data_IF_605802579857
#
_entry.id   IF_605802579857
#
_cell.length_a   1.000
_cell.length_b   1.000
_cell.length_c   1.000
_cell.angle_alpha   90.00
_cell.angle_beta   90.00
_cell.angle_gamma   90.00
#
_symmetry.space_group_name_H-M   'P 1'
#
loop_
_entity.id
_entity.type
_entity.pdbx_description
1 polymer ?
#
# COMPACT_ATOMS: atom_id res chain seq x y z
N UNK A 1 38.04 52.03 -7.39
CA UNK A 1 36.93 52.40 -8.72
C UNK A 1 35.90 53.36 -8.00
N UNK A 2 36.28 53.54 -6.61
CA UNK A 2 35.15 54.80 -6.06
C UNK A 2 36.10 56.21 -5.44
N UNK A 3 36.99 56.38 -5.62
CA UNK A 3 38.16 57.42 -5.81
C UNK A 3 37.87 58.67 -6.60
N UNK A 4 36.90 58.43 -7.67
CA UNK A 4 37.41 59.14 -9.15
C UNK A 4 35.68 60.47 -9.15
N UNK A 5 34.94 59.81 -8.66
CA UNK A 5 33.73 60.38 -8.13
C UNK A 5 33.48 61.84 -7.39
N UNK A 6 34.44 62.17 -6.64
CA UNK A 6 34.51 63.03 -5.92
C UNK A 6 35.07 64.70 -6.46
N UNK A 7 35.44 64.61 -7.93
CA UNK A 7 35.74 65.47 -8.81
C UNK A 7 35.28 66.12 -9.71
N UNK A 8 33.66 65.38 -9.82
CA UNK A 8 32.56 66.01 -10.68
C UNK A 8 32.11 67.23 -10.77
N UNK A 9 31.65 68.05 -11.59
CA UNK A 9 30.83 69.37 -11.30
C UNK A 9 29.50 68.79 -11.01
N UNK A 10 28.90 69.86 -10.39
CA UNK A 10 27.56 69.36 -9.10
C UNK A 10 26.83 69.62 -10.73
N UNK A 11 26.35 69.67 -11.76
CA UNK A 11 25.97 69.60 -13.11
C UNK A 11 25.98 68.44 -13.74
N UNK A 12 26.89 67.83 -13.70
CA UNK A 12 27.26 66.47 -14.35
C UNK A 12 26.84 65.50 -13.11
N UNK A 13 26.82 65.72 -12.25
CA UNK A 13 25.65 64.80 -11.20
C UNK A 13 24.35 64.49 -11.41
N UNK A 14 23.76 65.45 -12.07
CA UNK A 14 21.94 65.94 -11.55
C UNK A 14 21.99 65.46 -13.12
N UNK A 15 22.69 65.57 -14.32
CA UNK A 15 22.58 64.56 -15.38
C UNK A 15 22.48 62.99 -15.26
N UNK A 16 23.65 62.46 -14.86
CA UNK A 16 24.29 61.28 -14.00
C UNK A 16 22.80 60.42 -13.43
N UNK A 17 22.43 61.52 -12.74
CA UNK A 17 21.16 60.94 -12.01
C UNK A 17 19.74 60.86 -12.67
N UNK A 18 19.48 61.90 -13.62
CA UNK A 18 18.15 61.44 -14.44
C UNK A 18 18.21 60.80 -15.25
N UNK A 19 19.66 60.55 -16.09
CA UNK A 19 20.02 59.28 -16.66
C UNK A 19 19.77 57.56 -16.28
N UNK A 20 20.01 57.66 -14.74
CA UNK A 20 19.95 55.97 -14.12
C UNK A 20 18.15 55.94 -13.59
N UNK A 21 17.28 56.86 -14.33
CA UNK A 21 15.47 56.60 -14.43
C UNK A 21 15.21 56.20 -15.84
N UNK A 22 15.84 55.12 -16.10
CA UNK A 22 15.39 53.95 -17.14
C UNK A 22 14.06 53.97 -16.67
N UNK A 23 13.14 54.32 -17.85
CA UNK A 23 11.86 54.21 -18.38
C UNK A 23 11.56 52.61 -18.14
N UNK A 24 11.36 51.95 -17.07
CA UNK A 24 11.02 50.38 -17.06
C UNK A 24 10.02 50.41 -17.92
N UNK A 25 9.95 50.06 -18.91
CA UNK A 25 8.48 49.31 -19.95
C UNK A 25 7.94 49.07 -19.43
N UNK A 26 7.25 48.94 -19.78
CA UNK A 26 5.16 48.55 -19.61
C UNK A 26 5.96 46.71 -19.41
N UNK A 27 6.24 46.62 -20.17
CA UNK A 27 6.67 44.83 -20.54
C UNK A 27 7.68 44.42 -18.90
N UNK A 28 8.83 45.28 -18.54
CA UNK A 28 9.29 44.79 -17.98
C UNK A 28 8.49 44.78 -16.45
N UNK A 29 7.71 46.40 -16.05
CA UNK A 29 6.91 46.14 -14.86
C UNK A 29 6.00 44.87 -14.99
N UNK A 30 5.01 44.56 -15.87
CA UNK A 30 4.39 43.32 -16.38
C UNK A 30 5.18 41.85 -16.06
N UNK A 31 6.28 42.10 -16.34
CA UNK A 31 7.38 40.49 -15.91
C UNK A 31 8.13 40.76 -14.48
N UNK A 32 8.30 42.11 -13.76
CA UNK A 32 8.38 41.97 -12.53
C UNK A 32 6.81 41.65 -11.82
N UNK A 33 5.80 41.95 -12.11
CA UNK A 33 4.72 41.62 -11.07
C UNK A 33 4.62 39.94 -11.49
N UNK A 34 4.68 39.69 -12.53
CA UNK A 34 4.81 38.19 -12.94
C UNK A 34 5.20 37.26 -11.79
N UNK A 35 6.87 37.85 -11.84
CA UNK A 35 7.76 37.19 -10.86
C UNK A 35 7.43 37.30 -9.95
N UNK A 36 6.74 38.52 -9.13
CA UNK A 36 6.53 38.55 -7.40
C UNK A 36 5.39 37.63 -7.55
N UNK A 37 4.53 37.45 -8.16
CA UNK A 37 3.14 36.88 -8.18
C UNK A 37 3.82 35.06 -7.96
N UNK A 38 4.59 34.60 -9.14
CA UNK A 38 4.85 33.55 -8.98
C UNK A 38 5.87 33.71 -7.18
N UNK A 39 6.53 34.09 -7.37
CA UNK A 39 7.67 34.07 -5.79
C UNK A 39 6.56 34.15 -5.04
N UNK A 40 5.64 34.93 -4.48
CA UNK A 40 5.08 34.89 -3.41
C UNK A 40 3.67 33.36 -3.66
N UNK A 41 2.83 32.86 -5.29
CA UNK A 41 2.72 31.66 -4.71
C UNK A 41 3.40 30.48 -4.34
N UNK A 42 4.89 30.55 -5.00
CA UNK A 42 5.68 29.60 -4.37
C UNK A 42 6.23 29.27 -3.32
N UNK A 43 6.37 30.47 -2.74
CA UNK A 43 6.75 30.95 -0.90
C UNK A 43 5.73 29.77 -0.29
N UNK A 44 4.17 30.58 -0.85
CA UNK A 44 2.95 30.61 0.46
C UNK A 44 2.97 29.17 -0.08
N UNK A 45 3.06 28.23 -1.12
CA UNK A 45 2.98 26.89 -1.84
C UNK A 45 4.29 25.91 -0.64
N UNK A 46 5.48 26.42 -0.24
CA UNK A 46 6.20 26.20 0.53
C UNK A 46 5.84 26.06 1.96
N UNK A 47 5.25 27.01 2.05
CA UNK A 47 5.21 27.07 3.44
C UNK A 47 3.73 26.30 4.32
N UNK A 48 2.59 25.82 2.99
CA UNK A 48 1.59 25.08 3.14
C UNK A 48 2.36 23.74 2.98
N UNK A 49 3.27 23.45 2.73
CA UNK A 49 4.11 22.16 2.48
C UNK A 49 4.47 21.71 3.81
N UNK A 50 5.01 22.18 4.15
CA UNK A 50 6.11 22.77 5.66
C UNK A 50 4.66 22.20 6.92
N UNK A 51 4.08 21.98 6.96
CA UNK A 51 2.80 21.46 7.96
C UNK A 51 1.91 19.87 7.58
N UNK A 52 3.15 19.85 6.39
CA UNK A 52 2.01 18.12 5.72
C UNK A 52 3.33 17.25 5.99
N UNK A 53 2.95 16.30 6.90
CA UNK A 53 3.67 14.90 7.08
C UNK A 53 3.26 13.84 5.92
N UNK A 54 4.79 13.35 5.47
CA UNK A 54 4.70 12.35 4.29
C UNK A 54 5.53 11.88 5.06
N UNK A 55 4.67 10.67 4.32
CA UNK A 55 4.56 9.02 4.63
C UNK A 55 5.02 8.12 3.54
N UNK A 56 5.77 7.51 3.34
CA UNK A 56 6.00 6.55 2.60
C UNK A 56 6.06 5.17 2.90
N UNK A 57 5.12 4.66 1.91
CA UNK A 57 4.94 3.01 2.20
C UNK A 57 5.64 2.00 1.72
N UNK A 58 6.42 1.38 2.26
CA UNK A 58 7.29 0.60 1.83
C UNK A 58 6.54 -1.45 2.09
N UNK A 59 7.00 -2.32 1.39
CA UNK A 59 7.44 -3.96 1.16
C UNK A 59 6.80 -4.48 0.35
N UNK A 60 6.37 -5.73 0.64
CA UNK A 60 6.76 -6.99 -0.65
C UNK A 60 5.17 -6.53 -1.82
N UNK A 61 4.94 -7.27 -2.80
CA UNK A 61 3.80 -7.51 -3.12
C UNK A 61 2.80 -7.99 -2.29
N UNK A 62 1.39 -7.54 -2.10
CA UNK A 62 0.76 -8.39 -1.51
C UNK A 62 1.20 -8.11 0.10
N UNK A 63 1.35 -7.35 0.48
CA UNK A 63 1.68 -7.30 2.39
C UNK A 63 0.82 -6.27 3.25
N UNK A 64 -0.80 -5.57 1.92
CA UNK A 64 -1.81 -4.92 2.35
C UNK A 64 -1.33 -3.37 2.26
N UNK A 65 -0.28 -3.04 1.86
CA UNK A 65 0.01 -1.26 1.77
C UNK A 65 -1.26 -1.06 1.15
N UNK A 66 -1.76 -1.09 -0.03
CA UNK A 66 -2.86 -0.83 -0.74
C UNK A 66 -4.21 -0.37 0.18
N UNK A 67 -4.59 -1.82 1.35
CA UNK A 67 -5.43 -1.92 1.57
C UNK A 67 -5.93 -0.66 2.87
N UNK A 68 -4.16 -0.75 3.30
CA UNK A 68 -3.95 0.76 4.13
C UNK A 68 -4.38 1.44 3.71
N UNK A 69 -4.55 1.88 3.29
CA UNK A 69 -4.34 3.62 2.16
C UNK A 69 -5.79 3.55 2.41
N UNK A 70 -6.78 2.60 2.05
CA UNK A 70 -8.16 2.33 1.73
C UNK A 70 -8.72 2.76 2.74
N UNK A 71 -8.41 1.65 3.55
CA UNK A 71 -8.64 2.12 5.23
C UNK A 71 -8.62 3.36 6.03
N UNK A 72 -7.60 4.22 5.50
CA UNK A 72 -7.28 5.42 6.06
C UNK A 72 -8.14 6.44 5.06
N UNK A 73 -8.70 6.19 3.94
CA UNK A 73 -9.72 6.73 3.81
C UNK A 73 -11.35 6.43 4.47
N UNK A 74 -11.67 5.41 4.79
CA UNK A 74 -12.42 4.80 5.05
C UNK A 74 -12.94 5.59 6.76
N UNK A 75 -11.34 5.67 7.37
CA UNK A 75 -11.45 6.37 8.45
C UNK A 75 -11.34 7.69 8.51
N UNK A 76 -10.63 8.21 7.88
CA UNK A 76 -10.64 10.02 7.91
C UNK A 76 -11.04 10.95 6.93
N UNK A 77 -11.56 9.96 5.81
CA UNK A 77 -12.33 11.06 4.74
C UNK A 77 -13.66 10.69 3.92
N UNK A 78 -14.37 10.02 5.13
CA UNK A 78 -16.06 9.55 5.12
C UNK A 78 -16.02 8.22 4.08
N UNK A 79 -15.23 7.69 4.03
CA UNK A 79 -15.30 6.51 3.15
C UNK A 79 -15.08 6.79 1.66
N UNK A 80 -16.06 6.11 0.98
CA UNK A 80 -16.39 5.59 -0.43
C UNK A 80 -17.52 6.26 -1.36
N UNK A 81 -17.67 7.12 -1.91
CA UNK A 81 -18.98 7.41 -2.77
C UNK A 81 -19.36 6.24 -3.56
N UNK A 82 -20.53 6.19 -3.64
CA UNK A 82 -21.45 5.19 -4.49
C UNK A 82 -20.36 4.45 -5.94
N UNK A 83 -19.99 5.84 -6.50
CA UNK A 83 -19.58 5.89 -7.86
C UNK A 83 -18.22 5.34 -7.45
N UNK A 84 -17.05 5.98 -6.45
CA UNK A 84 -16.09 4.97 -6.31
C UNK A 84 -16.18 3.56 -5.68
N UNK A 85 -16.94 3.24 -5.46
CA UNK A 85 -17.38 1.88 -5.05
C UNK A 85 -17.67 1.34 -6.51
N UNK A 86 -18.54 1.91 -7.40
CA UNK A 86 -19.32 0.98 -8.84
C UNK A 86 -17.82 0.80 -9.67
N UNK A 87 -16.63 1.71 -9.25
CA UNK A 87 -15.61 1.59 -10.52
C UNK A 87 -14.75 0.47 -9.88
N UNK A 88 -14.48 -0.45 -8.37
CA UNK A 88 -14.44 -1.52 -8.46
C UNK A 88 -15.04 -2.39 -8.64
N UNK A 89 -16.29 -2.59 -9.06
CA UNK A 89 -17.02 -3.53 -9.66
C UNK A 89 -16.24 -4.60 -10.59
N UNK A 90 -15.43 -4.16 -12.19
CA UNK A 90 -14.97 -4.70 -12.96
C UNK A 90 -13.30 -5.76 -12.09
N UNK A 91 -12.77 -5.16 -10.89
CA UNK A 91 -11.78 -5.19 -10.37
C UNK A 91 -12.34 -6.81 -9.23
N UNK A 92 -13.43 -6.48 -8.78
CA UNK A 92 -14.24 -7.95 -7.87
C UNK A 92 -14.18 -8.68 -8.51
N UNK A 93 -14.90 -8.65 -9.52
CA UNK A 93 -15.28 -9.77 -10.87
C UNK A 93 -13.80 -10.27 -10.91
N UNK A 94 -13.07 -9.68 -12.06
CA UNK A 94 -11.71 -10.17 -12.43
C UNK A 94 -11.59 -11.22 -11.29
N UNK A 95 -10.92 -10.15 -10.20
CA UNK A 95 -10.75 -11.29 -8.53
C UNK A 95 -11.58 -12.66 -8.30
N UNK A 96 -12.36 -12.80 -9.07
CA UNK A 96 -13.17 -13.92 -8.53
C UNK A 96 -12.93 -14.73 -9.75
N UNK A 97 -13.03 -14.58 -11.04
CA UNK A 97 -12.73 -15.10 -12.23
C UNK A 97 -11.25 -15.64 -11.66
N UNK A 98 -9.81 -14.80 -11.45
CA UNK A 98 -8.98 -15.53 -11.70
C UNK A 98 -8.74 -16.21 -10.12
N UNK A 99 -9.17 -15.82 -8.90
CA UNK A 99 -9.23 -17.23 -7.66
C UNK A 99 -9.48 -18.56 -8.27
N UNK A 100 -11.01 -18.28 -8.97
CA UNK A 100 -11.87 -19.59 -9.43
C UNK A 100 -10.70 -20.43 -10.15
N UNK A 101 -10.18 -19.61 -11.51
CA UNK A 101 -9.49 -19.87 -12.05
C UNK A 101 -8.41 -21.08 -11.41
N UNK A 102 -7.51 -19.97 -10.14
CA UNK A 102 -6.40 -21.05 -9.86
C UNK A 102 -6.82 -22.09 -9.22
N UNK A 103 -8.29 -22.13 -8.48
CA UNK A 103 -8.84 -23.31 -7.56
C UNK A 103 -8.90 -24.33 -8.59
N UNK A 104 -9.54 -24.02 -10.46
CA UNK A 104 -9.48 -25.03 -10.91
C UNK A 104 -8.07 -25.77 -11.18
N UNK A 105 -7.31 -25.13 -11.46
CA UNK A 105 -5.65 -25.21 -11.81
C UNK A 105 -5.15 -26.28 -10.47
N UNK A 106 -5.49 -25.79 -8.95
CA UNK A 106 -5.03 -26.47 -7.93
C UNK A 106 -5.68 -27.54 -7.74
N UNK A 107 -7.10 -27.77 -8.35
CA UNK A 107 -7.44 -28.69 -8.46
C UNK A 107 -6.82 -30.24 -9.17
N UNK A 108 -6.38 -29.95 -10.12
CA UNK A 108 -5.25 -30.59 -11.19
C UNK A 108 -3.96 -31.28 -10.39
N UNK A 109 -3.06 -30.07 -9.73
CA UNK A 109 -2.19 -30.21 -8.94
C UNK A 109 -2.61 -31.29 -7.56
N UNK A 110 -3.59 -30.88 -6.69
CA UNK A 110 -4.00 -31.35 -5.51
C UNK A 110 -4.59 -33.04 -6.00
N UNK A 111 -4.82 -33.55 -7.26
CA UNK A 111 -5.67 -34.63 -8.09
C UNK A 111 -6.81 -34.64 -7.49
N UNK A 112 -7.48 -33.87 -6.89
CA UNK A 112 -9.25 -33.45 -6.60
C UNK A 112 -9.97 -33.61 -7.70
N UNK A 113 -10.97 -34.37 -8.17
CA UNK A 113 -11.95 -34.08 -8.97
C UNK A 113 -13.05 -33.10 -8.27
N UNK A 114 -14.13 -32.81 -9.29
CA UNK A 114 -15.35 -32.64 -9.53
C UNK A 114 -15.59 -33.50 -8.91
N UNK A 115 -17.11 -33.22 -7.95
CA UNK A 115 -17.87 -33.94 -7.14
C UNK A 115 -18.98 -34.23 -8.09
N UNK A 116 -19.52 -33.40 -8.86
CA UNK A 116 -20.27 -33.28 -9.92
C UNK A 116 -20.17 -32.97 -11.02
N UNK A 117 -19.84 -34.16 -12.17
CA UNK A 117 -19.40 -34.30 -13.47
C UNK A 117 -19.61 -33.28 -14.20
N UNK A 118 -20.86 -32.87 -14.21
CA UNK A 118 -21.63 -32.02 -14.96
C UNK A 118 -21.21 -30.57 -14.90
N UNK A 119 -20.36 -30.26 -13.74
CA UNK A 119 -19.51 -28.99 -13.64
C UNK A 119 -18.22 -29.18 -14.65
N UNK A 120 -18.16 -30.00 -15.41
CA UNK A 120 -17.01 -29.50 -16.13
C UNK A 120 -16.99 -29.02 -17.53
N UNK A 121 -17.95 -28.99 -17.65
CA UNK A 121 -18.55 -27.66 -18.82
C UNK A 121 -18.16 -26.37 -18.11
N UNK A 122 -18.95 -25.91 -17.22
CA UNK A 122 -18.99 -24.71 -16.13
C UNK A 122 -17.14 -24.50 -16.15
N UNK A 123 -16.51 -25.55 -15.76
CA UNK A 123 -15.26 -25.73 -15.31
C UNK A 123 -14.57 -25.15 -16.40
N UNK A 124 -14.57 -25.54 -17.90
CA UNK A 124 -14.04 -25.27 -18.95
C UNK A 124 -14.66 -24.14 -19.56
N UNK A 125 -16.21 -23.45 -19.40
CA UNK A 125 -15.97 -21.98 -19.82
C UNK A 125 -15.29 -21.17 -18.69
N UNK A 126 -15.28 -20.98 -17.49
CA UNK A 126 -14.29 -20.55 -16.47
C UNK A 126 -13.02 -20.22 -16.90
N UNK A 127 -12.51 -21.51 -17.34
CA UNK A 127 -11.03 -21.76 -17.78
C UNK A 127 -10.43 -20.65 -18.89
N UNK A 128 -11.82 -20.70 -19.86
CA UNK A 128 -11.27 -20.06 -20.88
C UNK A 128 -11.82 -18.55 -20.92
N UNK A 129 -12.78 -18.52 -19.96
CA UNK A 129 -13.27 -17.16 -20.02
C UNK A 129 -12.24 -16.34 -19.86
N UNK A 130 -12.10 -15.09 -20.93
CA UNK A 130 -10.75 -14.03 -20.73
C UNK A 130 -11.21 -12.79 -19.87
N UNK A 131 -12.70 -12.07 -19.82
CA UNK A 131 -12.85 -11.37 -18.95
C UNK A 131 -14.56 -11.51 -18.07
N UNK A 132 -14.83 -11.33 -17.21
CA UNK A 132 -16.46 -11.37 -16.43
C UNK A 132 -17.91 -10.47 -17.61
N UNK A 133 -17.07 -8.95 -17.87
CA UNK A 133 -17.99 -8.49 -18.59
C UNK A 133 -18.28 -8.55 -19.49
N UNK A 134 -19.25 -8.45 -20.18
CA UNK A 134 -19.89 -8.03 -21.64
C UNK A 134 -19.46 -6.49 -22.30
N UNK A 135 -19.42 -5.77 -23.36
CA UNK A 135 -18.96 -4.59 -24.06
C UNK A 135 -20.26 -3.81 -23.48
N UNK A 136 -21.17 -4.04 -22.90
CA UNK A 136 -22.31 -3.07 -22.35
C UNK A 136 -22.34 -3.46 -20.50
N UNK A 137 -20.94 -3.49 -20.16
CA UNK A 137 -20.32 -3.46 -19.33
C UNK A 137 -21.09 -4.64 -17.47
N UNK A 138 -22.10 -5.22 -18.59
CA UNK A 138 -22.89 -5.84 -17.50
C UNK A 138 -22.12 -7.87 -17.61
N UNK A 139 -21.91 -8.42 -16.21
CA UNK A 139 -21.52 -9.76 -16.47
C UNK A 139 -22.88 -10.85 -17.32
N UNK A 140 -21.53 -11.46 -17.83
CA UNK A 140 -21.70 -12.69 -18.70
C UNK A 140 -22.91 -13.52 -17.89
N UNK A 141 -24.05 -14.05 -18.81
CA UNK A 141 -24.82 -14.74 -17.78
C UNK A 141 -24.39 -16.61 -17.47
N UNK A 142 -23.65 -16.94 -18.49
CA UNK A 142 -22.92 -18.00 -18.12
C UNK A 142 -21.74 -18.21 -17.08
N UNK A 143 -20.88 -16.95 -16.90
CA UNK A 143 -20.09 -16.63 -15.75
C UNK A 143 -20.99 -16.68 -14.61
N UNK A 144 -21.89 -16.17 -14.31
CA UNK A 144 -22.57 -16.59 -13.26
C UNK A 144 -23.50 -17.30 -13.21
N UNK A 145 -23.54 -18.22 -13.60
CA UNK A 145 -24.43 -20.05 -13.10
C UNK A 145 -22.80 -20.20 -13.43
N UNK A 146 -22.17 -20.41 -13.80
CA UNK A 146 -20.67 -21.31 -13.67
C UNK A 146 -20.21 -21.28 -12.37
N UNK A 147 -20.33 -19.58 -11.87
CA UNK A 147 -19.87 -19.69 -11.04
C UNK A 147 -20.26 -20.11 -9.91
N UNK A 148 -21.51 -19.79 -9.96
CA UNK A 148 -22.52 -20.74 -8.47
C UNK A 148 -22.61 -22.36 -8.58
N UNK A 149 -22.29 -22.42 -9.53
CA UNK A 149 -22.71 -24.60 -10.01
C UNK A 149 -21.26 -24.98 -9.49
N UNK A 150 -19.72 -23.79 -9.76
CA UNK A 150 -18.87 -24.37 -9.29
C UNK A 150 -18.46 -23.97 -8.05
N UNK A 151 -19.23 -23.52 -6.95
CA UNK A 151 -18.99 -23.12 -5.84
C UNK A 151 -20.10 -23.81 -4.88
N UNK A 152 -20.94 -24.27 -5.44
CA UNK A 152 -21.42 -25.66 -4.87
C UNK A 152 -20.72 -26.58 -4.49
N UNK A 153 -19.85 -26.97 -5.71
CA UNK A 153 -19.08 -28.38 -5.95
C UNK A 153 -17.99 -28.58 -4.49
N UNK A 154 -18.84 -30.15 -3.81
CA UNK A 154 -17.48 -30.26 -3.12
C UNK A 154 -16.15 -30.07 -3.42
N UNK A 155 -15.71 -30.54 -4.55
CA UNK A 155 -14.23 -30.56 -5.02
C UNK A 155 -13.77 -29.22 -4.83
N UNK A 156 -14.47 -28.33 -5.61
CA UNK A 156 -13.75 -27.21 -5.25
C UNK A 156 -13.45 -26.42 -3.98
N UNK A 157 -14.55 -26.80 -3.25
CA UNK A 157 -14.60 -26.10 -2.03
C UNK A 157 -13.15 -26.94 -1.44
N UNK A 158 -13.10 -28.27 -1.51
CA UNK A 158 -12.05 -28.69 -0.65
C UNK A 158 -10.74 -28.44 -1.61
N UNK A 159 -10.65 -28.41 -2.73
CA UNK A 159 -9.51 -27.57 -3.32
C UNK A 159 -9.45 -26.12 -2.54
N UNK A 160 -10.12 -25.42 -2.35
CA UNK A 160 -10.54 -23.96 -2.33
C UNK A 160 -9.83 -23.92 -0.68
N UNK A 161 -9.75 -24.94 0.29
CA UNK A 161 -9.74 -24.50 1.41
C UNK A 161 -8.04 -25.21 1.70
N UNK A 162 -7.52 -25.77 0.32
CA UNK A 162 -6.11 -26.13 0.57
C UNK A 162 -5.97 -24.60 -0.45
N UNK A 163 -6.33 -23.92 -0.26
CA UNK A 163 -5.42 -22.52 -1.36
C UNK A 163 -3.78 -22.12 -1.63
N UNK A 164 -3.09 -22.65 0.06
CA UNK A 164 -2.36 -22.48 0.38
C UNK A 164 -1.08 -23.09 -0.11
N UNK A 165 -1.31 -24.40 -1.27
CA UNK A 165 -0.57 -25.28 -1.71
C UNK A 165 -0.18 -24.36 -2.86
N UNK A 166 -1.38 -23.73 -3.35
CA UNK A 166 -1.14 -23.31 -4.67
C UNK A 166 -1.12 -22.04 -4.92
N UNK A 167 -0.88 -21.59 -4.19
CA UNK A 167 -0.74 -19.26 -3.97
C UNK A 167 -2.45 -19.13 -4.27
N UNK A 168 -3.19 -19.37 -3.68
CA UNK A 168 -4.95 -18.53 -3.59
C UNK A 168 -4.64 -17.41 -3.13
N UNK A 169 -5.17 -16.35 -3.79
CA UNK A 169 -5.50 -15.39 -3.11
C UNK A 169 -5.61 -14.68 -1.54
N UNK A 170 -5.42 -14.70 -0.41
CA UNK A 170 -6.00 -14.22 1.09
C UNK A 170 -7.46 -14.18 1.31
N UNK A 171 -8.05 -13.47 -0.07
CA UNK A 171 -9.26 -12.50 -0.24
C UNK A 171 -10.51 -13.48 -1.35
N UNK A 172 -9.55 -14.89 -1.74
CA UNK A 172 -10.21 -15.80 -2.43
C UNK A 172 -11.66 -16.02 -2.15
N UNK A 173 -11.48 -17.02 -0.63
CA UNK A 173 -12.72 -17.36 -0.02
C UNK A 173 -13.74 -16.37 0.51
N UNK A 174 -13.40 -15.07 0.57
CA UNK A 174 -14.66 -13.86 0.77
C UNK A 174 -15.39 -14.05 -0.27
N UNK A 175 -14.66 -13.75 -1.25
CA UNK A 175 -15.30 -13.67 -3.12
C UNK A 175 -16.49 -15.01 -3.39
N UNK A 176 -15.69 -16.24 -2.75
CA UNK A 176 -16.64 -17.36 -3.03
C UNK A 176 -17.28 -17.51 -2.09
N UNK A 177 -17.76 -17.20 -0.73
CA UNK A 177 -18.63 -16.90 -0.13
C UNK A 177 -19.63 -15.57 -0.55
N UNK A 178 -19.17 -14.81 -1.66
CA UNK A 178 -20.18 -13.83 -1.84
C UNK A 178 -20.68 -13.41 -2.96
N UNK A 179 -20.41 -14.84 -3.73
CA UNK A 179 -21.11 -14.52 -4.90
C UNK A 179 -22.04 -14.74 -5.31
N UNK A 180 -23.19 -15.13 -4.49
CA UNK A 180 -24.17 -14.80 -5.15
C UNK A 180 -24.94 -13.58 -4.96
N UNK A 181 -24.03 -12.34 -4.14
CA UNK A 181 -24.43 -11.16 -3.76
C UNK A 181 -23.71 -10.13 -5.01
N UNK A 182 -22.44 -10.83 -5.42
CA UNK A 182 -21.73 -10.30 -6.39
C UNK A 182 -21.80 -10.55 -8.16
N UNK A 183 -23.20 -11.54 -8.08
CA UNK A 183 -23.13 -11.86 -8.88
C UNK A 183 -24.41 -10.81 -9.66
N UNK A 184 -25.25 -10.57 -8.94
CA UNK A 184 -26.59 -9.86 -8.71
C UNK A 184 -25.72 -8.64 -10.05
N UNK A 185 -27.52 -8.44 -10.50
CA UNK A 185 -27.48 -7.42 -11.66
C UNK A 185 -26.82 -5.72 -11.32
N UNK A 186 -27.69 -5.66 -10.06
CA UNK A 186 -28.04 -4.11 -9.21
C UNK A 186 -26.65 -4.41 -7.91
N UNK A 187 -25.05 -5.25 -8.57
CA UNK A 187 -23.85 -5.33 -7.55
C UNK A 187 -23.60 -3.81 -7.76
N UNK A 188 -23.26 -3.34 -6.06
CA UNK A 188 -22.52 -2.61 -5.94
C UNK A 188 -21.41 -3.06 -4.72
N UNK A 189 -20.29 -2.38 -5.04
CA UNK A 189 -19.26 -3.44 -4.23
C UNK A 189 -19.61 -2.36 -2.90
N UNK A 190 -19.02 -3.06 -1.64
CA UNK A 190 -19.11 -2.81 -0.53
C UNK A 190 -17.55 -1.96 -0.09
N UNK A 191 -17.39 -1.51 0.87
CA UNK A 191 -15.96 -0.95 1.49
C UNK A 191 -15.26 -2.33 1.65
N UNK A 192 -15.85 -3.16 2.52
CA UNK A 192 -15.09 -4.27 2.72
C UNK A 192 -14.77 -5.24 1.56
N UNK A 193 -15.63 -4.77 0.19
CA UNK A 193 -15.15 -5.68 -1.35
C UNK A 193 -14.18 -4.89 -1.66
N UNK A 194 -14.05 -3.35 -1.45
CA UNK A 194 -13.12 -2.49 -1.52
C UNK A 194 -11.61 -2.65 -1.21
N UNK A 195 -11.64 -3.32 0.40
CA UNK A 195 -10.79 -3.33 0.99
C UNK A 195 -9.69 -5.07 0.62
N UNK A 196 -10.73 -5.57 0.23
CA UNK A 196 -10.07 -6.93 -0.27
C UNK A 196 -9.72 -7.30 -1.76
N UNK A 197 -10.03 -6.48 -2.39
CA UNK A 197 -9.72 -6.14 -3.80
C UNK A 197 -8.56 -6.32 -4.00
N UNK A 198 -7.89 -7.08 -4.84
CA UNK A 198 -6.30 -7.09 -5.41
C UNK A 198 -6.63 -6.51 -6.95
N UNK A 199 -5.86 -4.88 -6.42
CA UNK A 199 -5.29 -4.09 -7.79
C UNK A 199 -3.96 -4.22 -7.17
N UNK A 200 -3.01 -4.29 -8.98
CA UNK A 200 -2.12 -3.84 -8.67
C UNK A 200 -1.81 -2.41 -8.55
N UNK A 201 -0.78 -2.13 -7.58
CA UNK A 201 -0.63 -0.83 -7.83
C UNK A 201 0.75 -0.14 -8.67
N UNK A 202 0.66 0.02 -9.93
CA UNK A 202 1.18 0.76 -10.59
C UNK A 202 1.80 2.17 -10.22
N UNK A 203 3.30 2.46 -10.50
CA UNK A 203 3.74 3.55 -10.09
C UNK A 203 3.27 4.07 -8.78
N UNK A 204 3.35 5.86 -8.59
CA UNK A 204 2.92 5.96 -7.04
C UNK A 204 1.54 6.63 -7.15
N UNK A 205 0.71 5.97 -5.63
CA UNK A 205 -0.54 6.56 -5.53
C UNK A 205 -0.17 7.51 -4.48
N UNK A 206 -0.86 8.81 -4.71
CA UNK A 206 -0.84 9.59 -3.49
C UNK A 206 -1.69 9.44 -2.74
N UNK A 207 -2.38 10.14 -1.06
CA UNK A 207 -3.10 10.00 -0.64
C UNK A 207 -3.19 11.50 0.78
N UNK A 208 -3.90 11.72 0.40
CA UNK A 208 -4.04 12.77 1.51
C UNK A 208 -5.21 12.80 2.45
N UNK A 209 -5.34 12.94 3.86
CA UNK A 209 -6.22 13.41 4.60
C UNK A 209 -5.77 13.72 5.66
N UNK A 210 -6.45 14.49 6.67
CA UNK A 210 -6.42 15.42 8.01
C UNK A 210 -7.07 14.64 9.16
N UNK A 211 -5.80 14.24 10.32
CA UNK A 211 -6.19 14.17 11.24
C UNK A 211 -6.05 15.60 12.38
N UNK A 212 -6.84 16.10 12.94
CA UNK A 212 -7.29 17.11 13.81
C UNK A 212 -6.52 18.37 12.69
N UNK A 213 -5.27 19.09 13.37
CA UNK A 213 -4.67 20.47 12.20
C UNK A 213 -3.66 19.86 11.34
N UNK A 214 -3.52 18.65 11.11
CA UNK A 214 -2.15 18.00 10.22
C UNK A 214 -2.56 17.21 9.09
N UNK A 215 -2.42 17.81 8.27
CA UNK A 215 -2.39 16.94 7.10
C UNK A 215 -0.98 15.69 6.71
N UNK A 216 -1.68 14.69 6.58
CA UNK A 216 -0.90 13.52 6.38
C UNK A 216 -1.28 13.12 4.72
N UNK A 217 0.17 13.02 4.32
CA UNK A 217 0.23 12.21 2.90
C UNK A 217 1.08 11.21 2.85
N UNK A 218 0.35 10.21 2.25
CA UNK A 218 0.38 8.71 2.54
C UNK A 218 1.00 8.67 0.68
N UNK A 219 2.36 7.91 0.46
CA UNK A 219 3.02 7.86 -0.97
C UNK A 219 2.40 5.86 -0.68
N UNK A 220 1.80 5.69 -1.51
CA UNK A 220 1.84 4.25 -1.58
C UNK A 220 2.60 3.78 -3.10
N UNK A 221 3.31 2.66 -3.25
CA UNK A 221 4.30 2.80 -4.05
C UNK A 221 4.22 1.22 -4.79
N UNK A 222 4.17 0.86 -5.51
CA UNK A 222 4.20 -0.78 -6.33
C UNK A 222 5.08 -1.47 -5.55
N UNK A 223 4.52 -2.63 -4.58
CA UNK A 223 5.63 -3.72 -3.91
C UNK A 223 6.75 -4.90 -4.79
N UNK A 224 6.24 -4.98 -6.30
CA UNK A 224 6.97 -5.66 -7.18
C UNK A 224 8.61 -5.02 -7.36
N UNK A 225 9.23 -6.12 -7.04
CA UNK A 225 10.67 -5.71 -7.60
C UNK A 225 10.87 -4.77 -8.73
N UNK A 226 10.24 -5.02 -10.12
CA UNK A 226 10.14 -3.95 -11.17
C UNK A 226 9.54 -2.81 -11.09
N UNK A 227 8.97 -2.18 -9.74
CA UNK A 227 8.35 -1.12 -9.45
C UNK A 227 9.28 -0.43 -8.66
N UNK A 228 9.88 -0.85 -8.09
CA UNK A 228 11.40 -0.39 -6.70
C UNK A 228 11.97 0.65 -7.25
N UNK A 229 12.09 0.49 -8.56
CA UNK A 229 12.99 1.82 -9.50
C UNK A 229 12.63 3.03 -9.59
N UNK A 230 11.36 3.06 -9.14
CA UNK A 230 10.23 4.25 -9.82
C UNK A 230 10.27 5.48 -7.83
N UNK A 231 10.84 4.41 -6.91
CA UNK A 231 10.49 5.40 -5.57
C UNK A 231 11.14 6.43 -5.45
N UNK A 232 12.68 6.29 -5.84
CA UNK A 232 13.52 7.66 -5.92
C UNK A 232 13.03 9.12 -6.30
N UNK A 233 12.02 9.04 -6.89
CA UNK A 233 11.17 10.17 -7.28
C UNK A 233 10.34 10.88 -5.89
N UNK A 234 10.32 9.84 -4.85
CA UNK A 234 9.47 10.05 -3.66
C UNK A 234 10.42 10.19 -2.51
N UNK A 235 11.62 10.02 -2.52
CA UNK A 235 12.35 9.92 -1.11
C UNK A 235 12.69 11.41 -0.84
N UNK A 236 12.08 12.38 -1.60
CA UNK A 236 12.59 14.12 -0.97
C UNK A 236 11.17 14.43 -0.02
N UNK A 237 12.09 14.84 1.52
CA UNK A 237 11.56 15.41 2.01
C UNK A 237 10.47 14.12 3.28
N UNK A 238 10.35 13.05 2.98
CA UNK A 238 10.16 11.94 3.81
C UNK A 238 9.79 11.97 5.50
N UNK A 239 9.16 12.15 5.97
CA UNK A 239 9.06 12.02 7.79
C UNK A 239 9.09 10.91 7.96
N UNK A 240 8.36 9.94 7.41
CA UNK A 240 8.30 8.43 8.12
C UNK A 240 8.15 7.54 6.59
N UNK A 241 8.94 6.28 7.05
CA UNK A 241 9.01 4.91 6.77
C UNK A 241 7.59 4.50 7.16
N UNK A 242 6.75 4.08 6.75
CA UNK A 242 5.86 2.37 7.34
C UNK A 242 5.98 1.46 6.15
N UNK A 243 6.78 0.42 6.90
CA UNK A 243 7.47 -0.97 6.05
C UNK A 243 6.29 -2.28 6.57
N UNK A 244 5.15 -2.41 5.62
CA UNK A 244 3.86 -3.43 5.87
C UNK A 244 4.62 -4.47 5.47
N UNK A 245 4.83 -5.58 6.21
CA UNK A 245 4.52 -6.90 6.31
C UNK A 245 3.53 -7.80 6.19
N UNK A 246 3.08 -8.93 5.68
CA UNK A 246 2.59 -9.49 5.67
C UNK A 246 2.94 -10.88 6.48
N UNK A 247 2.46 -11.03 7.87
CA UNK A 247 3.30 -12.21 8.74
C UNK A 247 2.50 -13.36 8.50
N UNK A 248 0.93 -13.55 7.58
CA UNK A 248 0.76 -14.39 6.96
C UNK A 248 1.51 -15.24 5.50
N UNK A 249 2.78 -14.74 5.64
CA UNK A 249 3.10 -14.91 4.16
C UNK A 249 4.44 -15.81 4.48
N UNK A 250 4.70 -16.01 5.56
CA UNK A 250 5.61 -17.19 6.45
C UNK A 250 6.38 -18.67 5.72
N UNK A 251 4.92 -19.68 5.12
CA UNK A 251 4.56 -20.33 4.50
C UNK A 251 4.23 -20.37 3.35
N UNK A 252 4.45 -19.61 2.71
CA UNK A 252 4.18 -19.15 1.22
C UNK A 252 5.48 -18.78 0.43
N UNK A 253 5.63 -19.84 -0.38
CA UNK A 253 6.67 -19.55 -1.63
C UNK A 253 6.17 -18.83 -2.41
N UNK A 254 7.36 -17.60 -2.90
CA UNK A 254 7.46 -16.39 -4.89
C UNK A 254 7.09 -18.17 -5.52
N UNK A 255 6.10 -17.07 -6.46
CA UNK A 255 5.79 -17.99 -7.59
C UNK A 255 7.16 -17.96 -8.40
N UNK A 256 7.22 -16.86 -8.21
CA UNK A 256 8.80 -16.42 -9.54
C UNK A 256 10.17 -17.26 -8.87
N UNK A 257 10.21 -17.50 -8.09
CA UNK A 257 11.37 -17.94 -7.12
C UNK A 257 11.11 -18.79 -6.32
N UNK A 258 11.01 -20.20 -6.35
CA UNK A 258 10.22 -20.87 -5.37
C UNK A 258 11.56 -21.69 -3.94
N UNK A 259 12.50 -21.66 -4.29
CA UNK A 259 13.72 -21.50 -3.29
C UNK A 259 13.17 -20.52 -2.51
N UNK A 260 12.86 -19.14 -2.29
CA UNK A 260 12.65 -18.05 -1.57
C UNK A 260 11.08 -18.16 -1.14
N UNK A 261 10.81 -18.13 0.21
CA UNK A 261 9.31 -17.36 0.77
C UNK A 261 9.23 -15.87 0.76
N UNK A 262 7.80 -15.34 0.93
CA UNK A 262 7.95 -13.94 0.65
C UNK A 262 8.19 -13.32 2.05
N UNK A 263 7.82 -13.76 3.42
CA UNK A 263 8.93 -13.39 4.28
C UNK A 263 9.79 -13.08 4.35
N UNK A 264 10.94 -14.40 3.86
CA UNK A 264 12.19 -13.63 3.70
C UNK A 264 12.48 -13.04 2.88
N UNK A 265 12.11 -12.88 1.74
CA UNK A 265 12.04 -11.50 0.69
C UNK A 265 11.74 -10.34 1.65
N UNK A 266 10.66 -10.01 2.27
CA UNK A 266 10.53 -8.86 3.46
C UNK A 266 11.50 -8.61 4.01
N UNK A 267 12.22 -9.98 4.98
CA UNK A 267 13.04 -9.49 5.44
C UNK A 267 13.96 -8.93 4.92
N UNK A 268 14.70 -9.40 3.64
CA UNK A 268 15.91 -9.02 3.03
C UNK A 268 15.57 -7.86 2.95
N UNK A 269 14.25 -7.22 2.08
CA UNK A 269 14.37 -5.85 1.85
C UNK A 269 14.16 -4.89 3.07
N UNK A 270 13.37 -5.00 3.65
CA UNK A 270 13.62 -4.30 4.89
C UNK A 270 14.87 -3.98 5.56
N UNK A 271 15.85 -5.16 5.70
CA UNK A 271 17.12 -5.16 6.01
C UNK A 271 18.10 -3.74 5.34
N UNK A 272 17.44 -4.30 3.98
CA UNK A 272 18.53 -2.99 2.81
C UNK A 272 17.75 -1.69 2.77
N UNK A 273 16.44 -1.73 3.56
CA UNK A 273 16.08 -0.16 4.06
C UNK A 273 16.38 0.33 4.85
N UNK A 274 16.55 -0.57 6.04
CA UNK A 274 17.74 0.06 7.31
C UNK A 274 19.09 0.66 7.11
N UNK A 275 19.49 -0.40 6.03
CA UNK A 275 21.27 0.32 5.84
C UNK A 275 21.13 1.14 4.97
N UNK A 276 20.39 1.80 4.04
CA UNK A 276 19.77 2.69 2.93
C UNK A 276 20.44 4.07 4.23
N UNK A 277 22.20 4.72 3.39
CA UNK A 277 21.64 6.38 3.90
C UNK A 277 21.13 7.18 3.63
N UNK A 278 19.79 7.51 2.48
CA UNK A 278 18.87 8.44 2.42
C UNK A 278 18.06 8.29 3.22
N UNK A 279 17.78 7.07 4.05
CA UNK A 279 16.79 7.24 5.40
C UNK A 279 17.07 6.97 6.96
N UNK A 280 18.42 7.83 6.63
CA UNK A 280 19.09 7.70 8.12
C UNK A 280 18.48 8.24 9.27
N UNK A 281 17.54 9.48 8.63
CA UNK A 281 17.06 10.28 9.44
C UNK A 281 15.98 10.64 9.25
N UNK A 282 14.89 9.43 8.57
CA UNK A 282 13.69 8.99 8.51
C UNK A 282 12.99 8.23 9.67
N UNK A 283 11.87 8.24 10.24
CA UNK A 283 11.40 7.09 11.41
C UNK A 283 11.13 6.17 10.87
N UNK A 284 10.84 4.91 11.03
CA UNK A 284 11.19 3.41 10.61
C UNK A 284 9.67 3.22 11.93
N UNK A 285 9.05 3.10 10.67
CA UNK A 285 7.86 2.07 11.53
C UNK A 285 7.32 1.05 10.71
N UNK A 286 7.16 -0.30 11.17
CA UNK A 286 6.96 -1.93 11.01
C UNK A 286 5.10 -2.43 11.61
N UNK A 287 4.68 -2.12 10.07
CA UNK A 287 3.41 -2.89 10.28
C UNK A 287 3.47 -4.43 10.03
N UNK A 288 3.29 -5.00 10.87
CA UNK A 288 2.79 -6.31 10.95
C UNK A 288 1.61 -7.22 10.55
N UNK A 289 1.10 -7.19 9.92
CA UNK A 289 0.10 -7.17 9.09
C UNK A 289 -0.51 -8.49 8.77
N UNK A 290 -1.88 -8.43 8.32
CA UNK A 290 -2.67 -9.88 8.69
C UNK A 290 -2.17 -10.55 9.62
N UNK A 291 -3.20 -10.37 10.53
CA UNK A 291 -2.79 -10.56 12.04
C UNK A 291 -3.94 -11.90 12.52
N UNK A 292 -4.58 -11.26 11.90
CA UNK A 292 -6.22 -12.26 11.77
C UNK A 292 -5.88 -13.54 10.75
N UNK A 293 -4.99 -13.53 9.31
CA UNK A 293 -5.21 -14.83 8.77
C UNK A 293 -3.89 -15.42 9.86
N UNK A 294 -2.41 -14.75 9.98
CA UNK A 294 -1.90 -15.21 10.84
C UNK A 294 -1.93 -16.05 11.90
N UNK A 295 -2.62 -15.86 12.82
CA UNK A 295 -3.76 -16.30 14.13
C UNK A 295 -4.50 -17.68 13.66
N UNK A 296 -5.38 -17.44 12.29
CA UNK A 296 -5.78 -19.04 11.68
C UNK A 296 -4.63 -19.71 11.18
N UNK A 297 -4.03 -19.75 11.11
CA UNK A 297 -3.25 -20.36 10.63
C UNK A 297 -1.93 -20.78 11.50
N UNK A 298 -1.93 -20.80 12.52
CA UNK A 298 -1.04 -21.07 13.96
C UNK A 298 -2.15 -21.87 14.36
N UNK A 299 -3.36 -21.48 14.67
CA UNK A 299 -4.21 -22.40 15.73
C UNK A 299 -5.04 -23.41 14.66
N UNK A 300 -5.27 -23.22 13.42
CA UNK A 300 -6.13 -23.94 12.70
C UNK A 300 -5.85 -25.02 11.89
N UNK A 301 -4.76 -24.40 11.46
CA UNK A 301 -3.97 -24.89 9.43
C UNK A 301 -3.21 -26.34 9.67
N UNK A 302 -2.65 -26.26 11.43
CA UNK A 302 -1.16 -27.40 11.55
C UNK A 302 -0.29 -26.61 10.96
N UNK A 303 -0.06 -25.42 10.08
CA UNK A 303 1.05 -24.63 9.71
C UNK A 303 1.90 -23.93 10.65
N UNK A 304 2.14 -24.94 11.97
CA UNK A 304 3.14 -24.24 12.83
C UNK A 304 4.45 -23.47 12.35
N UNK A 305 4.92 -22.23 13.28
CA UNK A 305 5.77 -21.41 12.78
C UNK A 305 7.13 -22.27 12.38
N UNK A 306 7.48 -23.15 13.42
CA UNK A 306 9.10 -24.08 13.39
C UNK A 306 8.98 -24.68 12.41
N UNK A 307 7.79 -24.98 11.31
CA UNK A 307 7.89 -25.73 10.38
C UNK A 307 8.86 -25.18 9.02
N UNK A 308 8.56 -23.53 9.50
CA UNK A 308 8.74 -22.52 8.55
C UNK A 308 10.14 -21.50 8.83
N UNK A 309 10.55 -21.64 10.36
CA UNK A 309 11.35 -20.83 10.57
C UNK A 309 12.39 -21.60 11.93
N UNK A 310 13.19 -22.15 11.35
CA UNK A 310 14.21 -23.22 12.07
C UNK A 310 14.85 -22.39 12.92
N UNK A 311 14.77 -21.18 13.23
CA UNK A 311 15.04 -20.64 14.63
C UNK A 311 13.76 -20.31 15.24
N UNK A 312 12.85 -20.65 15.64
CA UNK A 312 11.61 -20.84 16.03
C UNK A 312 11.28 -21.44 17.23
N UNK A 313 11.52 -21.83 18.44
CA UNK A 313 11.57 -22.37 19.54
C UNK A 313 10.31 -22.70 20.27
N UNK A 314 9.20 -21.66 20.23
CA UNK A 314 8.10 -21.47 20.95
C UNK A 314 7.30 -22.58 20.45
N UNK A 315 5.83 -22.33 21.40
CA UNK A 315 5.17 -23.51 21.12
C UNK A 315 4.28 -23.29 19.98
N UNK A 316 3.76 -24.77 19.31
CA UNK A 316 2.98 -24.65 18.13
C UNK A 316 1.63 -23.24 17.87
N UNK A 317 0.84 -23.50 19.26
CA UNK A 317 -0.25 -22.50 18.97
C UNK A 317 -0.11 -21.62 19.49
N UNK A 318 1.00 -21.01 19.99
CA UNK A 318 1.17 -19.59 21.21
C UNK A 318 1.41 -18.58 19.64
N UNK A 319 0.27 -18.05 19.25
CA UNK A 319 -0.27 -17.05 18.25
C UNK A 319 0.56 -15.51 18.63
N UNK A 320 0.73 -15.15 19.93
CA UNK A 320 1.64 -13.90 20.49
C UNK A 320 3.23 -13.78 20.46
N UNK A 321 3.83 -15.55 21.20
CA UNK A 321 4.99 -15.19 21.26
C UNK A 321 5.36 -15.88 19.36
N UNK A 322 4.98 -16.40 18.79
CA UNK A 322 5.20 -16.62 17.51
C UNK A 322 4.99 -15.05 16.49
N UNK A 323 4.60 -14.04 16.76
CA UNK A 323 4.28 -12.80 16.61
C UNK A 323 5.43 -12.13 16.94
N UNK A 324 5.79 -11.93 18.04
CA UNK A 324 6.73 -11.48 18.81
C UNK A 324 8.22 -11.91 18.20
N UNK A 325 8.18 -13.25 17.88
CA UNK A 325 9.60 -13.70 17.14
C UNK A 325 9.54 -13.00 16.22
N UNK A 326 8.49 -13.02 15.35
CA UNK A 326 8.69 -12.42 13.78
C UNK A 326 8.88 -10.77 14.32
N UNK A 327 8.64 -10.41 14.81
CA UNK A 327 8.80 -8.83 15.07
C UNK A 327 10.24 -8.60 15.53
N UNK A 328 10.69 -9.31 16.64
CA UNK A 328 12.24 -9.25 16.76
C UNK A 328 13.18 -9.97 15.61
N UNK A 329 13.07 -10.93 14.88
CA UNK A 329 13.71 -10.80 13.66
C UNK A 329 14.05 -9.96 12.73
N UNK A 330 12.44 -9.07 12.41
CA UNK A 330 13.05 -7.48 11.79
C UNK A 330 13.57 -6.53 12.82
N UNK A 331 13.53 -6.67 14.13
CA UNK A 331 14.19 -5.50 14.69
C UNK A 331 15.64 -5.81 14.72
N UNK A 332 16.35 -7.19 14.78
CA UNK A 332 17.12 -7.45 14.50
C UNK A 332 17.80 -7.34 13.24
N UNK A 333 17.54 -6.63 11.98
CA UNK A 333 17.86 -6.15 10.82
C UNK A 333 18.64 -5.13 10.70
N UNK A 334 18.08 -4.31 12.06
CA UNK A 334 18.52 -2.70 12.34
C UNK A 334 19.26 -2.60 13.44
N UNK A 335 20.15 -3.79 14.21
CA UNK A 335 20.95 -3.44 15.04
C UNK A 335 22.05 -2.52 15.07
N UNK A 336 22.51 -2.57 13.55
CA UNK A 336 23.55 -1.91 12.95
C UNK A 336 23.50 -0.17 13.15
N UNK A 337 22.52 0.25 12.83
CA UNK A 337 21.45 1.67 13.61
C UNK A 337 21.19 1.79 14.83
N UNK A 338 22.11 3.17 15.04
CA UNK A 338 20.88 3.97 16.43
C UNK A 338 19.55 4.07 16.25
N UNK A 339 18.74 4.38 15.05
CA UNK A 339 17.47 4.60 14.69
C UNK A 339 16.40 3.59 15.42
N UNK A 340 15.20 4.02 16.19
CA UNK A 340 14.83 2.35 16.71
C UNK A 340 13.31 2.25 15.40
N UNK A 341 12.86 1.55 15.77
CA UNK A 341 11.64 0.60 14.82
C UNK A 341 11.07 0.32 15.92
N UNK A 342 9.71 1.55 15.33
CA UNK A 342 8.35 0.68 16.22
C UNK A 342 7.56 0.01 15.76
N UNK A 343 7.37 -0.92 16.22
CA UNK A 343 6.33 -1.92 15.51
C UNK A 343 5.15 -1.82 16.16
N UNK A 344 4.09 -2.27 14.90
CA UNK A 344 2.51 -2.59 15.02
C UNK A 344 1.96 -3.41 14.65
N UNK A 345 1.21 -4.54 15.59
CA UNK A 345 0.56 -5.70 14.81
C UNK A 345 -0.87 -4.88 14.45
N UNK A 346 -1.37 -5.48 12.83
CA UNK A 346 -2.05 -4.72 12.17
C UNK A 346 -3.52 -5.80 10.97
N UNK A 347 -4.29 -5.48 11.38
CA UNK A 347 -5.15 -5.89 10.27
C UNK A 347 -6.25 -5.30 10.04
N UNK A 348 -5.41 -4.75 8.63
CA UNK A 348 -5.90 -4.15 7.38
C UNK A 348 -7.33 -3.41 6.87
N UNK A 349 -7.85 -5.29 7.15
CA UNK A 349 -9.37 -5.16 6.92
C UNK A 349 -10.07 -4.55 8.26
N UNK A 350 -9.47 -4.47 9.26
CA UNK A 350 -10.17 -3.59 10.87
C UNK A 350 -10.30 -2.75 10.70
N UNK A 351 -11.28 -1.73 10.90
CA UNK A 351 -11.05 0.00 11.41
C UNK A 351 -10.30 -0.07 12.46
N UNK A 352 -11.27 -0.50 13.53
CA UNK A 352 -10.49 0.45 14.81
C UNK A 352 -9.54 -0.39 15.16
N UNK A 353 -8.97 -1.96 15.04
CA UNK A 353 -7.46 -2.22 15.14
C UNK A 353 -6.69 -0.86 14.00
N UNK A 354 -6.85 -0.64 12.63
CA UNK A 354 -5.81 0.05 12.22
C UNK A 354 -6.27 1.52 12.84
N UNK A 355 -7.23 2.09 13.44
CA UNK A 355 -7.35 3.60 13.93
C UNK A 355 -6.45 3.93 14.95
N UNK A 356 -6.47 1.99 16.17
CA UNK A 356 -5.60 2.77 16.94
C UNK A 356 -4.11 2.26 16.89
N UNK A 357 -3.94 1.23 15.73
CA UNK A 357 -2.58 1.62 15.40
C UNK A 357 -1.76 2.53 14.72
N UNK A 358 -2.97 3.46 13.88
CA UNK A 358 -2.36 4.58 13.22
C UNK A 358 -2.62 6.24 14.11
N UNK A 359 -3.05 5.97 15.10
CA UNK A 359 -2.85 6.82 16.08
C UNK A 359 -1.44 6.85 16.64
N UNK A 360 -1.23 5.72 17.59
CA UNK A 360 0.02 5.81 17.53
C UNK A 360 1.43 5.98 16.84
N UNK A 361 1.30 5.69 15.81
CA UNK A 361 2.10 6.11 14.74
C UNK A 361 2.01 7.90 14.65
N UNK A 362 1.12 8.08 14.67
CA UNK A 362 1.02 9.64 14.91
C UNK A 362 1.78 10.07 15.49
N UNK A 363 1.65 9.78 17.01
CA UNK A 363 2.43 10.36 18.37
C UNK A 363 3.63 10.24 18.03
N UNK A 364 4.17 8.74 17.38
CA UNK A 364 5.32 8.76 17.28
C UNK A 364 6.31 9.69 16.30
N UNK A 365 5.46 9.95 15.35
CA UNK A 365 6.04 10.80 14.55
C UNK A 365 5.87 12.52 14.90
N UNK A 366 5.02 12.68 15.48
CA UNK A 366 5.07 14.15 16.15
C UNK A 366 6.07 13.73 17.45
N UNK A 367 6.21 13.18 18.15
CA UNK A 367 7.25 13.03 19.27
C UNK A 367 8.95 13.22 18.45
N UNK A 368 9.56 12.53 17.54
CA UNK A 368 10.24 12.18 17.15
C UNK A 368 10.71 13.71 16.46
N UNK A 369 9.37 14.44 15.90
CA UNK A 369 9.91 15.64 15.17
C UNK A 369 10.04 16.68 15.88
N UNK A 370 9.61 16.74 17.55
CA UNK A 370 9.72 17.32 18.60
C UNK A 370 11.26 17.80 19.38
N UNK A 371 11.41 16.05 19.53
CA UNK A 371 12.85 15.54 19.71
C UNK A 371 13.98 16.33 18.77
N UNK A 372 13.70 16.43 17.82
CA UNK A 372 14.75 16.62 16.51
C UNK A 372 14.67 18.45 16.41
N UNK A 373 14.23 18.79 17.34
CA UNK A 373 13.72 20.40 16.81
C UNK A 373 14.11 20.83 18.39
N UNK A 374 14.39 20.00 19.04
CA UNK A 374 14.87 20.61 20.75
C UNK A 374 13.66 21.12 21.28
N UNK A 375 12.78 20.80 21.55
CA UNK A 375 11.54 21.12 22.15
C UNK A 375 11.29 19.94 23.23
N UNK A 376 11.90 18.99 23.39
CA UNK A 376 11.74 17.54 24.63
C UNK A 376 12.60 17.40 25.02
#
# INVERSE_FOLDING_TARGET
MFRCLKMLPLSLKICLGVCLRQDISEESKKAQIKSSTIEQDLSDHARAERDVIKILMLGVAESGKSTIIRQMKIIHSRGFSSQELLSFKPAVLDNLLTSMKIVLQGMGKLRINLANHKNKIQARSILSCSQCLGDDQQLLPFVAIAFCALWADQGVRAAAARGYEYDLNDSALYFFENISRIISPNYIPTEMDVLRVRVRTCGIIETQFQVDETIFRLYDVGGQRSERRKWLSCFDSIHALLFVVALSSYDQMLFKDPSMNGFQESLEFFSSICTNTVFKNTSLILFLNKTDLFRGKILHSGRHLRFYLSCYEGADCDVDTAAHHVAAMFSACNMASSRPVYHHFSTAIDSEIMKQAFHMVIDQIIKENLSAVQLL
#
